data_IF_710569919208
#
_entry.id   IF_710569919208
#
_cell.length_a   1.000
_cell.length_b   1.000
_cell.length_c   1.000
_cell.angle_alpha   90.00
_cell.angle_beta   90.00
_cell.angle_gamma   90.00
#
_symmetry.space_group_name_H-M   'P 1'
#
loop_
_entity.id
_entity.type
_entity.pdbx_description
1 polymer ?
#
# COMPACT_ATOMS: atom_id res chain seq x y z
N UNK A 1 3.29 -3.28 14.87
CA UNK A 1 3.30 -2.93 13.79
C UNK A 1 4.47 -1.46 13.81
N UNK A 2 4.43 -0.33 14.69
CA UNK A 2 5.61 0.19 15.02
C UNK A 2 7.19 -0.47 14.66
N UNK A 3 7.19 -1.08 15.59
CA UNK A 3 9.05 -1.90 15.38
C UNK A 3 9.19 -2.22 14.34
N UNK A 4 8.45 -2.66 13.20
CA UNK A 4 8.77 -3.21 11.78
C UNK A 4 8.73 -1.67 10.83
N UNK A 5 7.91 -1.08 11.37
CA UNK A 5 7.39 -0.23 10.09
C UNK A 5 7.63 1.25 10.37
N UNK A 6 7.89 1.44 11.91
CA UNK A 6 8.39 2.91 12.46
C UNK A 6 6.84 3.83 12.82
N UNK A 7 6.86 5.10 13.05
CA UNK A 7 6.07 5.67 13.88
C UNK A 7 4.99 5.96 12.72
N UNK A 8 5.30 6.17 11.25
CA UNK A 8 4.24 6.36 10.37
C UNK A 8 3.92 5.99 9.96
N UNK A 9 3.47 4.45 10.39
CA UNK A 9 3.05 3.35 9.81
C UNK A 9 1.34 3.18 9.61
N UNK A 10 0.87 4.02 10.06
CA UNK A 10 -0.24 4.62 9.98
C UNK A 10 -0.53 5.48 8.82
N UNK A 11 0.30 6.03 8.11
CA UNK A 11 0.55 7.13 7.23
C UNK A 11 0.45 6.18 5.68
N UNK A 12 -0.49 6.96 4.83
CA UNK A 12 0.26 6.92 3.65
C UNK A 12 1.04 7.29 2.58
N UNK A 13 2.38 6.62 2.38
CA UNK A 13 2.94 7.06 2.23
C UNK A 13 4.16 6.39 1.62
N UNK A 14 3.69 6.62 -0.20
CA UNK A 14 4.33 6.08 -1.29
C UNK A 14 5.83 6.42 -1.15
N UNK A 15 6.04 6.91 -0.91
CA UNK A 15 7.79 7.12 -0.55
C UNK A 15 8.58 6.26 0.12
N UNK A 16 7.95 5.88 0.92
CA UNK A 16 8.60 4.40 1.82
C UNK A 16 9.06 3.58 0.88
N UNK A 17 8.66 3.29 -0.39
CA UNK A 17 9.00 2.73 -1.25
C UNK A 17 10.30 2.74 -2.14
N UNK A 18 10.53 4.17 -1.88
CA UNK A 18 11.82 4.68 -2.97
C UNK A 18 13.32 4.91 -1.67
N UNK A 19 14.15 4.91 -3.09
CA UNK A 19 15.33 5.24 -2.08
C UNK A 19 15.73 6.37 -2.60
N UNK A 20 16.80 7.13 -1.82
CA UNK A 20 17.46 9.07 -2.17
C UNK A 20 17.33 9.24 -3.14
N UNK A 21 17.56 8.50 -4.26
CA UNK A 21 17.67 8.68 -5.59
C UNK A 21 16.09 8.52 -6.50
N UNK A 22 15.44 8.24 -5.85
CA UNK A 22 14.01 7.62 -6.04
C UNK A 22 13.75 6.45 -7.02
N UNK A 23 14.48 5.74 -7.15
CA UNK A 23 14.20 4.51 -7.44
C UNK A 23 13.56 3.44 -6.81
N UNK A 24 12.97 2.78 -7.53
CA UNK A 24 11.48 1.57 -6.60
C UNK A 24 12.58 0.23 -5.96
N UNK A 25 12.81 0.33 -4.30
CA UNK A 25 13.49 -0.47 -3.89
C UNK A 25 12.06 -1.07 -2.89
N UNK A 26 12.02 -3.12 -3.34
CA UNK A 26 11.43 -3.57 -2.49
C UNK A 26 11.91 -4.15 -1.16
N UNK A 27 10.56 -3.37 -0.43
CA UNK A 27 10.68 -4.07 1.22
C UNK A 27 10.82 -5.64 1.11
N UNK A 28 11.07 -6.56 1.90
CA UNK A 28 10.84 -8.19 1.89
C UNK A 28 10.21 -8.68 2.21
N UNK A 29 9.73 -9.26 1.73
CA UNK A 29 8.59 -10.48 1.57
C UNK A 29 8.13 -11.01 3.29
N UNK A 30 8.98 -10.99 3.89
CA UNK A 30 8.76 -11.41 5.94
C UNK A 30 8.19 -9.92 6.20
N UNK A 31 8.44 -9.00 6.10
CA UNK A 31 7.90 -7.42 6.42
C UNK A 31 6.75 -7.00 5.98
N UNK A 32 6.89 -7.10 4.41
CA UNK A 32 5.03 -7.11 3.81
C UNK A 32 4.78 -8.19 3.22
N UNK A 33 4.08 -8.68 4.39
CA UNK A 33 3.33 -10.18 3.42
C UNK A 33 1.70 -10.00 2.78
N UNK A 34 1.39 -8.90 2.48
CA UNK A 34 0.60 -8.82 1.79
C UNK A 34 0.24 -10.21 0.54
N UNK A 35 0.97 -10.88 0.18
CA UNK A 35 0.94 -12.27 -1.03
C UNK A 35 1.46 -13.82 0.16
N UNK A 36 1.65 -12.79 1.72
CA UNK A 36 2.60 -14.16 2.24
C UNK A 36 3.92 -14.49 2.14
N UNK A 37 4.83 -15.01 2.14
CA UNK A 37 5.96 -15.46 2.14
C UNK A 37 6.33 -16.98 1.66
N UNK A 38 7.61 -16.85 1.74
CA UNK A 38 8.05 -18.30 1.74
C UNK A 38 6.89 -19.15 0.48
N UNK A 39 7.49 -20.55 0.88
CA UNK A 39 7.19 -21.88 -0.11
C UNK A 39 5.57 -22.02 -0.05
N UNK A 40 4.85 -21.10 0.48
CA UNK A 40 3.17 -20.93 0.42
C UNK A 40 3.15 -19.39 -0.05
N UNK A 41 3.94 -18.69 -0.54
CA UNK A 41 3.77 -17.53 -1.24
C UNK A 41 2.33 -17.28 -2.39
N UNK A 42 1.85 -16.36 -2.46
CA UNK A 42 0.94 -16.60 -3.45
C UNK A 42 1.06 -16.47 -4.71
N UNK A 43 0.92 -17.62 -5.91
CA UNK A 43 1.47 -17.71 -7.27
C UNK A 43 1.07 -16.82 -7.61
N UNK A 44 0.32 -16.64 -8.18
CA UNK A 44 -0.75 -15.17 -8.76
C UNK A 44 -0.01 -14.51 -8.54
N UNK A 45 1.26 -13.54 -7.52
CA UNK A 45 1.53 -12.05 -6.85
C UNK A 45 2.01 -11.68 -8.06
N UNK A 46 2.87 -12.06 -9.21
CA UNK A 46 3.10 -11.29 -10.47
C UNK A 46 1.73 -10.38 -10.80
N UNK A 47 1.29 -12.22 -11.05
CA UNK A 47 -0.06 -11.34 -12.23
C UNK A 47 -0.71 -10.17 -11.64
N UNK A 48 -1.30 -10.58 -10.46
CA UNK A 48 -1.73 -9.20 -9.51
C UNK A 48 -1.15 -7.76 -9.66
N UNK A 49 -0.13 -8.01 -9.05
CA UNK A 49 0.51 -6.77 -9.46
C UNK A 49 0.85 -6.12 -11.29
N UNK A 50 0.80 -6.95 -12.07
CA UNK A 50 0.17 -6.59 -13.64
C UNK A 50 -0.45 -6.32 -14.02
N UNK A 51 -1.89 -6.66 -13.08
CA UNK A 51 -3.23 -6.06 -13.35
C UNK A 51 -3.18 -4.78 -12.53
N UNK A 52 -3.02 -4.75 -11.49
CA UNK A 52 -3.10 -3.41 -10.62
C UNK A 52 -2.59 -1.98 -11.52
N UNK A 53 -1.29 -2.66 -12.19
CA UNK A 53 -0.54 -1.15 -12.86
C UNK A 53 -1.17 -1.23 -14.20
N UNK A 54 -1.67 -1.86 -14.90
CA UNK A 54 -2.35 -1.68 -15.89
C UNK A 54 -3.89 -1.02 -15.47
N UNK A 55 -4.26 -1.32 -14.69
CA UNK A 55 -5.94 -0.57 -14.19
C UNK A 55 -5.45 0.65 -13.64
N UNK A 56 -4.65 0.93 -13.03
CA UNK A 56 -3.77 1.95 -12.23
C UNK A 56 -3.70 3.30 -13.31
N UNK A 57 -2.53 2.46 -14.70
CA UNK A 57 -1.87 3.47 -15.27
C UNK A 57 -3.56 3.78 -16.50
N UNK A 58 -4.46 3.10 -17.07
CA UNK A 58 -5.98 3.76 -17.62
C UNK A 58 -6.66 4.50 -16.46
N UNK A 59 -6.81 4.62 -14.97
CA UNK A 59 -7.89 5.08 -14.65
C UNK A 59 -7.08 6.71 -14.37
N UNK A 60 -5.53 6.62 -14.40
CA UNK A 60 -4.88 8.07 -14.34
C UNK A 60 -4.52 8.70 -15.86
N UNK A 61 -4.68 7.56 -16.67
CA UNK A 61 -4.48 8.29 -17.61
C UNK A 61 -6.10 8.93 -18.74
N UNK A 62 -7.22 8.43 -18.11
CA UNK A 62 -8.61 8.78 -18.50
C UNK A 62 -9.23 9.66 -17.71
N UNK A 63 -9.02 9.84 -16.08
CA UNK A 63 -10.04 9.85 -15.21
C UNK A 63 -8.73 11.27 -14.39
N UNK A 64 -9.88 12.22 -13.94
CA UNK A 64 -9.38 12.38 -12.12
C UNK A 64 -10.38 12.68 -11.75
N UNK A 65 -9.57 12.18 -10.75
CA UNK A 65 -10.41 11.74 -9.55
C UNK A 65 -10.44 13.27 -8.35
N UNK A 66 -11.53 13.33 -7.91
CA UNK A 66 -12.27 14.09 -7.12
C UNK A 66 -12.98 13.67 -5.89
N UNK A 67 -12.91 13.81 -4.60
CA UNK A 67 -13.83 13.40 -3.63
C UNK A 67 -15.07 14.40 -3.87
N UNK A 68 -16.37 13.59 -3.64
CA UNK A 68 -17.37 13.92 -3.76
C UNK A 68 -17.78 14.97 -2.50
N UNK A 69 -17.63 14.50 -1.36
CA UNK A 69 -18.10 15.69 -0.42
C UNK A 69 -16.12 15.85 0.29
N UNK A 70 -16.76 17.81 -0.17
CA UNK A 70 -14.48 18.24 0.12
C UNK A 70 -14.64 18.48 1.54
N UNK A 71 -15.55 18.08 2.68
CA UNK A 71 -15.47 18.05 4.27
C UNK A 71 -15.55 16.93 4.22
N UNK A 72 -15.43 15.81 4.29
CA UNK A 72 -15.01 14.46 4.49
C UNK A 72 -13.65 14.55 4.84
N UNK A 73 -12.65 14.29 5.90
CA UNK A 73 -11.44 14.01 5.95
C UNK A 73 -11.78 11.98 5.47
N UNK A 74 -10.47 11.89 4.82
CA UNK A 74 -10.56 10.26 4.18
C UNK A 74 -10.68 10.04 5.80
N UNK A 75 -11.65 8.95 5.89
CA UNK A 75 -11.93 8.44 7.36
C UNK A 75 -10.85 7.08 7.02
N UNK A 76 -9.61 7.20 8.06
CA UNK A 76 -8.58 6.11 8.10
C UNK A 76 -9.37 5.32 9.00
N UNK A 77 -10.02 4.10 8.78
CA UNK A 77 -10.76 3.16 9.54
C UNK A 77 -9.50 2.43 10.69
N UNK A 78 -8.20 3.22 10.66
CA UNK A 78 -7.06 2.29 11.57
C UNK A 78 -6.70 2.68 12.89
N UNK A 79 -7.99 3.75 12.91
CA UNK A 79 -8.23 4.57 14.90
C UNK A 79 -9.02 3.84 15.09
N UNK A 80 -9.89 2.90 14.41
CA UNK A 80 -11.09 2.19 15.86
C UNK A 80 -10.71 0.82 15.94
N UNK A 81 -9.77 0.36 15.70
CA UNK A 81 -9.18 -0.64 15.90
C UNK A 81 -7.72 -0.71 17.30
N UNK A 82 -7.85 -0.02 17.85
CA UNK A 82 -7.27 0.26 19.72
C UNK A 82 -8.14 -0.88 20.38
N UNK A 83 -8.41 -2.36 20.42
CA UNK A 83 -9.30 -2.79 21.09
C UNK A 83 -9.27 -4.27 21.05
N UNK A 84 -8.70 -5.25 21.53
CA UNK A 84 -8.55 -6.25 22.40
C UNK A 84 -7.67 -7.64 20.93
N UNK A 85 -6.92 -8.51 21.87
CA UNK A 85 -6.10 -9.26 21.36
C UNK A 85 -4.33 -9.21 21.02
#
# INVERSE_FOLDING_TARGET
MKFIWGDDVEEYKPERWLDPDGFFRPESLSKFTAFQAGPRIYLGKEFAYWQMKIFSAVLLRYFVFKLNDNKKTVKDKSSDRGGTA
#
